data_IF_210105043257
#
_entry.id   IF_210105043257
#
_cell.length_a   1.000
_cell.length_b   1.000
_cell.length_c   1.000
_cell.angle_alpha   90.00
_cell.angle_beta   90.00
_cell.angle_gamma   90.00
#
_symmetry.space_group_name_H-M   'P 1'
#
loop_
_entity.id
_entity.type
_entity.pdbx_description
1 polymer ?
#
# COMPACT_ATOMS: atom_id res chain seq x y z
N UNK A 1 13.53 -66.47 42.60
CA UNK A 1 13.26 -65.23 42.83
C UNK A 1 14.80 -64.90 43.10
N UNK A 2 14.61 -63.26 42.61
CA UNK A 2 16.12 -62.81 43.04
C UNK A 2 15.83 -61.53 41.94
N UNK A 3 15.67 -60.21 42.59
CA UNK A 3 15.55 -59.23 41.97
C UNK A 3 16.97 -58.15 41.92
N UNK A 4 17.37 -57.74 40.72
CA UNK A 4 18.44 -57.33 40.88
C UNK A 4 18.09 -56.03 40.31
N UNK A 5 18.11 -55.25 41.22
CA UNK A 5 17.65 -54.07 41.36
C UNK A 5 19.39 -52.71 40.88
N UNK A 6 19.13 -52.28 39.58
CA UNK A 6 20.20 -51.21 38.84
C UNK A 6 19.59 -49.90 39.83
N UNK A 7 20.45 -49.50 40.82
CA UNK A 7 20.45 -48.02 40.65
C UNK A 7 20.60 -47.28 39.93
N UNK A 8 20.56 -46.22 39.06
CA UNK A 8 20.88 -45.22 38.17
C UNK A 8 20.62 -43.96 38.81
N UNK A 9 21.98 -43.19 38.82
CA UNK A 9 21.47 -41.54 39.73
C UNK A 9 21.90 -41.00 38.34
N UNK A 10 20.47 -40.18 38.30
CA UNK A 10 20.64 -39.00 37.48
C UNK A 10 20.43 -37.91 38.52
N UNK A 11 21.67 -37.75 38.61
CA UNK A 11 22.42 -36.17 39.04
C UNK A 11 22.94 -35.69 37.97
N UNK A 12 22.89 -34.88 37.16
CA UNK A 12 23.39 -33.66 36.11
C UNK A 12 22.53 -33.47 35.05
N UNK A 13 21.72 -32.49 35.47
CA UNK A 13 21.06 -31.29 34.44
C UNK A 13 20.37 -30.15 34.69
N UNK A 14 20.89 -29.69 35.68
CA UNK A 14 20.08 -28.40 36.16
C UNK A 14 20.65 -27.33 35.41
N UNK A 15 20.20 -26.48 34.13
CA UNK A 15 20.37 -24.71 34.26
C UNK A 15 20.98 -24.09 35.37
N UNK A 16 22.05 -23.25 35.07
CA UNK A 16 22.49 -22.22 35.63
C UNK A 16 21.24 -21.17 36.49
N UNK A 17 21.13 -21.29 37.76
CA UNK A 17 19.86 -20.51 37.83
C UNK A 17 20.54 -18.74 37.96
N UNK A 18 19.55 -18.14 37.03
CA UNK A 18 19.72 -16.94 36.32
C UNK A 18 18.85 -15.88 37.82
N UNK A 19 20.19 -14.93 38.01
CA UNK A 19 20.21 -13.79 39.10
C UNK A 19 19.44 -12.97 37.78
N UNK A 20 18.04 -12.96 38.96
CA UNK A 20 17.05 -11.38 38.43
C UNK A 20 17.43 -10.05 39.45
N UNK A 21 18.45 -9.81 38.26
CA UNK A 21 19.05 -8.09 38.50
C UNK A 21 18.13 -7.25 38.70
N UNK A 22 17.20 -6.63 39.14
CA UNK A 22 16.24 -5.51 38.80
C UNK A 22 16.35 -4.30 38.34
N UNK A 23 17.24 -4.26 37.13
CA UNK A 23 17.35 -2.88 36.37
C UNK A 23 16.17 -2.70 36.19
N UNK A 24 15.92 -1.49 36.82
CA UNK A 24 14.62 -0.68 36.17
C UNK A 24 14.98 0.26 35.12
N UNK A 25 15.19 -0.36 33.73
CA UNK A 25 15.40 0.16 32.37
C UNK A 25 14.02 1.53 32.29
N UNK A 26 14.04 2.40 32.19
CA UNK A 26 13.47 3.93 31.83
C UNK A 26 12.62 3.39 30.05
N UNK A 27 11.69 3.27 30.46
CA UNK A 27 11.09 3.07 28.74
C UNK A 27 10.85 3.76 27.82
N UNK A 28 11.80 4.64 28.20
CA UNK A 28 11.56 5.77 26.76
C UNK A 28 12.36 5.81 25.58
N UNK A 29 12.31 4.92 24.63
CA UNK A 29 13.06 4.37 23.95
C UNK A 29 12.77 3.10 22.96
N UNK A 30 11.62 2.48 22.90
CA UNK A 30 11.03 1.59 22.64
C UNK A 30 11.11 1.71 20.70
N UNK A 31 11.20 2.76 20.02
CA UNK A 31 11.01 2.36 18.64
C UNK A 31 12.25 2.64 18.30
N UNK A 32 13.19 3.83 18.81
CA UNK A 32 14.52 3.65 18.44
C UNK A 32 15.44 2.60 18.07
N UNK A 33 15.58 1.94 19.45
CA UNK A 33 16.19 1.01 19.58
C UNK A 33 15.91 -0.33 18.07
N UNK A 34 14.82 -0.52 17.79
CA UNK A 34 14.40 -1.29 16.65
C UNK A 34 14.98 -0.97 15.71
N UNK A 35 14.81 0.90 15.43
CA UNK A 35 15.18 1.14 14.24
C UNK A 35 17.03 1.28 13.57
N UNK A 36 17.42 1.37 15.07
CA UNK A 36 18.96 1.89 14.99
C UNK A 36 19.34 -0.10 14.95
N UNK A 37 19.42 -0.90 15.24
CA UNK A 37 19.20 -2.29 15.49
C UNK A 37 19.13 -3.02 14.31
N UNK A 38 18.35 -2.73 13.42
CA UNK A 38 17.54 -2.96 12.05
C UNK A 38 18.59 -2.35 11.23
N UNK A 39 19.09 -0.93 11.22
CA UNK A 39 20.26 -0.49 10.32
C UNK A 39 21.42 -1.00 10.25
N UNK A 40 22.06 -1.66 11.86
CA UNK A 40 23.28 -2.16 11.92
C UNK A 40 23.65 -3.72 10.86
N UNK A 41 22.51 -4.60 11.18
CA UNK A 41 22.84 -5.40 10.35
C UNK A 41 22.51 -5.65 8.98
N UNK A 42 21.74 -4.00 8.32
CA UNK A 42 22.08 -4.12 6.88
C UNK A 42 23.34 -3.17 6.08
N UNK A 43 24.11 -2.31 7.32
CA UNK A 43 25.39 -1.71 6.99
C UNK A 43 26.48 -2.47 5.65
N UNK A 44 26.17 -3.67 5.85
CA UNK A 44 27.27 -4.32 4.75
C UNK A 44 26.59 -4.64 3.53
N UNK A 45 25.47 -4.29 3.35
CA UNK A 45 25.23 -4.26 1.91
C UNK A 45 24.46 -2.97 1.48
N UNK A 46 24.97 -1.88 0.30
CA UNK A 46 24.19 -0.87 -0.30
C UNK A 46 24.83 0.33 -0.28
N UNK A 47 25.47 0.49 -1.32
CA UNK A 47 25.70 1.77 -1.48
C UNK A 47 25.38 2.51 -2.96
N UNK A 48 23.45 1.91 -2.50
CA UNK A 48 22.62 2.29 -3.90
C UNK A 48 21.52 2.96 -3.80
N UNK A 49 21.35 3.77 -3.10
CA UNK A 49 19.78 4.42 -1.85
C UNK A 49 19.43 5.80 -2.92
N UNK A 50 19.87 6.21 -3.81
CA UNK A 50 19.98 7.75 -4.15
C UNK A 50 18.61 7.88 -5.31
N UNK A 51 18.34 6.20 -5.97
CA UNK A 51 17.84 6.17 -7.70
C UNK A 51 16.02 6.38 -7.53
N UNK A 52 15.85 5.78 -6.26
CA UNK A 52 14.23 5.42 -6.02
C UNK A 52 13.60 6.89 -6.64
N UNK A 53 14.24 8.11 -5.37
CA UNK A 53 12.88 8.84 -6.00
C UNK A 53 13.43 9.78 -7.34
N UNK A 54 14.71 9.50 -7.83
CA UNK A 54 14.77 10.12 -9.53
C UNK A 54 14.08 9.41 -10.14
N UNK A 55 13.83 8.40 -10.02
CA UNK A 55 12.99 7.30 -10.80
C UNK A 55 11.52 7.55 -10.88
N UNK A 56 11.23 7.93 -9.74
CA UNK A 56 9.86 8.30 -9.27
C UNK A 56 9.13 9.61 -9.91
N UNK A 57 10.12 10.56 -9.88
CA UNK A 57 10.14 11.61 -10.53
C UNK A 57 10.28 11.55 -12.40
N UNK A 58 11.13 10.95 -12.72
CA UNK A 58 11.05 10.52 -14.30
C UNK A 58 10.10 10.02 -14.41
N UNK A 59 10.20 8.56 -13.97
CA UNK A 59 8.38 8.31 -14.85
C UNK A 59 6.92 9.07 -14.33
N UNK A 60 6.87 10.06 -13.27
CA UNK A 60 5.89 10.69 -13.52
C UNK A 60 5.87 11.59 -14.61
N UNK A 61 7.24 12.37 -14.95
CA UNK A 61 7.57 13.33 -15.77
C UNK A 61 7.01 12.76 -17.68
N UNK A 62 7.60 11.01 -17.91
CA UNK A 62 7.13 10.76 -18.87
C UNK A 62 5.87 10.42 -19.47
N UNK A 63 5.02 10.40 -17.89
CA UNK A 63 3.65 10.26 -18.63
C UNK A 63 2.73 10.97 -18.27
N UNK A 64 2.74 12.71 -18.20
CA UNK A 64 2.36 14.19 -18.12
C UNK A 64 2.01 13.73 -19.71
N UNK A 65 3.18 13.29 -20.77
CA UNK A 65 2.98 13.72 -22.03
C UNK A 65 1.96 13.02 -22.64
N UNK A 66 2.14 12.13 -22.19
CA UNK A 66 0.91 10.61 -23.25
C UNK A 66 -0.49 11.50 -23.68
N UNK A 67 -1.17 11.64 -23.99
CA UNK A 67 -2.81 12.02 -24.50
C UNK A 67 -3.49 11.14 -24.19
N UNK A 68 -4.91 11.50 -23.32
CA UNK A 68 -5.73 11.53 -22.52
C UNK A 68 -6.82 10.63 -23.58
N UNK A 69 -6.74 9.27 -23.72
CA UNK A 69 -7.08 8.11 -24.12
C UNK A 69 -8.32 7.81 -23.31
N UNK A 70 -9.18 8.05 -24.03
CA UNK A 70 -10.90 7.59 -23.44
C UNK A 70 -11.27 6.06 -24.03
N UNK A 71 -11.20 5.37 -23.28
CA UNK A 71 -11.97 4.30 -23.32
C UNK A 71 -13.61 4.52 -23.72
N UNK A 72 -14.13 3.52 -24.68
CA UNK A 72 -15.70 3.82 -24.92
C UNK A 72 -16.14 2.35 -24.83
N UNK A 73 -17.12 2.12 -24.15
CA UNK A 73 -17.35 0.66 -24.08
C UNK A 73 -18.82 0.54 -23.55
N UNK A 74 -19.70 0.32 -24.98
CA UNK A 74 -20.77 0.26 -25.19
C UNK A 74 -21.30 -0.80 -24.01
N UNK A 75 -22.33 -0.65 -23.08
CA UNK A 75 -23.32 -1.66 -22.27
C UNK A 75 -24.30 -2.31 -23.41
N UNK A 76 -23.96 -3.20 -23.35
CA UNK A 76 -25.61 -4.17 -23.78
C UNK A 76 -26.63 -4.31 -22.62
N UNK A 77 -27.68 -3.92 -22.79
CA UNK A 77 -28.56 -4.32 -21.63
C UNK A 77 -29.40 -5.44 -22.42
N UNK A 78 -29.09 -6.42 -20.98
CA UNK A 78 -29.72 -7.70 -21.28
C UNK A 78 -31.18 -7.78 -21.38
N UNK A 79 -31.40 -8.42 -22.49
CA UNK A 79 -33.18 -8.53 -22.42
C UNK A 79 -34.32 -8.05 -21.26
N UNK A 80 -34.63 -7.32 -21.70
CA UNK A 80 -36.07 -6.83 -21.18
C UNK A 80 -36.79 -6.03 -22.53
N UNK A 81 -37.96 -7.02 -23.27
CA UNK A 81 -39.03 -6.93 -23.47
C UNK A 81 -39.68 -5.79 -24.00
N UNK A 82 -39.23 -4.73 -23.54
CA UNK A 82 -39.73 -2.55 -23.86
C UNK A 82 -38.72 -2.23 -25.08
N UNK A 83 -39.17 -2.56 -26.55
CA UNK A 83 -38.69 -2.00 -27.47
C UNK A 83 -38.58 -0.47 -27.57
N UNK A 84 -38.18 0.55 -26.36
CA UNK A 84 -38.42 1.96 -26.74
C UNK A 84 -36.69 2.39 -26.72
N UNK A 85 -36.62 3.05 -27.76
CA UNK A 85 -35.19 3.36 -28.68
C UNK A 85 -34.41 4.01 -27.61
N UNK A 86 -34.04 3.67 -26.34
CA UNK A 86 -33.06 4.40 -25.65
C UNK A 86 -31.49 4.40 -26.52
N UNK A 87 -30.74 5.34 -26.57
CA UNK A 87 -29.30 5.87 -27.21
C UNK A 87 -29.08 4.46 -26.46
N UNK A 88 -27.55 3.59 -26.44
CA UNK A 88 -26.69 2.71 -25.83
C UNK A 88 -26.07 3.61 -25.25
N UNK A 89 -25.94 3.67 -23.52
CA UNK A 89 -25.26 3.89 -22.55
C UNK A 89 -23.95 4.03 -22.74
N UNK A 90 -22.74 4.26 -23.13
CA UNK A 90 -21.42 4.34 -23.56
C UNK A 90 -20.64 4.23 -22.29
N UNK A 91 -20.27 3.94 -21.55
CA UNK A 91 -19.15 3.85 -20.37
C UNK A 91 -17.93 4.69 -20.97
N UNK A 92 -17.50 5.33 -20.11
CA UNK A 92 -16.47 6.44 -20.40
C UNK A 92 -15.23 6.22 -19.01
N UNK A 93 -14.10 5.33 -19.51
CA UNK A 93 -13.09 4.74 -18.72
C UNK A 93 -12.14 5.39 -19.21
N UNK A 94 -10.91 6.06 -18.62
CA UNK A 94 -9.74 6.46 -18.94
C UNK A 94 -8.62 5.43 -19.04
N UNK A 95 -8.38 5.41 -19.75
CA UNK A 95 -7.06 4.03 -20.48
C UNK A 95 -6.33 4.33 -19.35
N UNK A 96 -5.88 5.38 -18.89
CA UNK A 96 -4.65 5.33 -17.41
C UNK A 96 -5.24 6.22 -16.77
N UNK A 97 -4.67 5.84 -15.45
CA UNK A 97 -4.82 6.93 -14.36
C UNK A 97 -3.33 7.49 -14.08
N UNK A 98 -4.01 9.11 -14.25
CA UNK A 98 -2.67 10.41 -13.82
C UNK A 98 -2.09 9.70 -12.48
N UNK A 99 -0.96 10.35 -12.17
CA UNK A 99 -0.20 10.64 -10.92
C UNK A 99 -0.17 11.98 -10.97
N UNK A 100 -0.29 12.06 -9.10
CA UNK A 100 -0.08 13.47 -8.99
C UNK A 100 1.07 14.09 -8.98
N UNK A 101 1.09 15.44 -8.51
CA UNK A 101 2.97 15.78 -8.75
C UNK A 101 3.42 15.44 -7.46
N UNK A 102 4.19 14.95 -7.52
CA UNK A 102 5.15 14.43 -6.12
C UNK A 102 5.58 15.18 -5.26
N UNK A 103 5.59 15.71 -4.16
CA UNK A 103 6.08 16.29 -2.67
C UNK A 103 7.16 15.82 -2.18
N UNK A 104 8.11 16.02 -1.66
CA UNK A 104 8.98 15.47 -1.13
C UNK A 104 8.36 15.67 1.01
N UNK A 105 8.54 14.58 1.60
CA UNK A 105 7.81 14.41 2.88
C UNK A 105 8.47 15.77 3.66
N UNK A 106 7.92 16.53 4.62
CA UNK A 106 8.21 17.87 5.46
C UNK A 106 9.22 17.12 6.08
N UNK A 107 10.32 17.85 6.47
CA UNK A 107 11.59 17.08 7.74
C UNK A 107 10.53 17.35 8.93
N UNK A 108 9.90 18.30 9.34
CA UNK A 108 9.18 19.09 10.28
C UNK A 108 8.29 18.39 10.66
N UNK A 109 7.86 17.77 9.86
CA UNK A 109 6.61 16.35 10.09
C UNK A 109 7.28 15.01 10.51
N UNK A 110 8.57 14.92 10.29
CA UNK A 110 8.97 13.83 11.16
C UNK A 110 9.83 14.08 12.62
N UNK A 111 10.22 15.11 12.52
CA UNK A 111 10.64 16.33 13.80
C UNK A 111 9.68 15.66 14.74
N UNK A 112 8.35 16.66 14.69
CA UNK A 112 6.76 16.42 15.56
C UNK A 112 6.82 15.05 15.80
N UNK A 113 7.03 14.09 15.05
CA UNK A 113 7.37 12.49 16.12
C UNK A 113 7.95 12.07 16.49
N UNK A 114 9.37 12.88 16.42
CA UNK A 114 10.73 12.19 17.38
C UNK A 114 12.21 13.15 16.35
N UNK A 115 12.70 14.40 17.36
CA UNK A 115 13.31 15.50 17.03
C UNK A 115 14.75 14.50 16.12
N UNK A 116 14.73 13.23 16.58
CA UNK A 116 16.19 12.39 16.03
C UNK A 116 15.74 11.57 14.62
N UNK A 117 14.67 11.73 13.93
CA UNK A 117 14.38 11.09 12.67
C UNK A 117 14.25 12.63 11.79
N UNK A 118 14.15 13.92 11.99
CA UNK A 118 14.15 15.03 11.57
C UNK A 118 16.03 15.20 10.77
N UNK A 119 16.56 15.07 11.39
CA UNK A 119 18.01 14.58 10.72
C UNK A 119 18.65 13.18 10.11
N UNK A 120 17.56 12.40 10.56
CA UNK A 120 17.78 11.14 9.72
C UNK A 120 17.52 11.06 7.96
N UNK A 121 18.38 10.83 6.89
CA UNK A 121 18.02 10.49 5.38
C UNK A 121 16.67 10.30 5.45
N UNK A 122 15.77 10.55 4.83
CA UNK A 122 14.45 9.88 4.81
C UNK A 122 14.36 8.37 3.49
N UNK A 123 15.26 8.30 2.81
CA UNK A 123 15.65 7.19 2.62
C UNK A 123 15.42 5.85 3.75
N UNK A 124 16.29 6.07 4.60
CA UNK A 124 17.11 5.29 5.40
C UNK A 124 15.73 5.32 6.58
N UNK A 125 15.31 6.02 6.85
CA UNK A 125 13.87 5.69 7.57
C UNK A 125 13.08 5.08 6.72
N UNK A 126 12.91 4.98 5.57
CA UNK A 126 11.63 4.26 4.47
C UNK A 126 12.36 2.70 4.21
N UNK A 127 13.50 2.93 4.07
CA UNK A 127 14.18 1.41 4.32
C UNK A 127 14.05 0.59 5.95
N UNK A 128 13.99 1.21 7.07
CA UNK A 128 14.29 0.71 8.14
C UNK A 128 12.74 0.23 8.48
N UNK A 129 11.49 0.70 8.16
CA UNK A 129 10.16 0.68 8.13
C UNK A 129 9.81 -0.30 7.28
N UNK A 130 9.92 -0.48 6.15
CA UNK A 130 9.87 -1.47 5.20
C UNK A 130 10.65 -2.64 5.47
N UNK A 131 11.68 -2.77 6.80
CA UNK A 131 12.15 -3.99 7.67
C UNK A 131 10.92 -4.30 8.66
N UNK A 132 10.39 -3.64 9.51
CA UNK A 132 9.79 -3.44 10.43
C UNK A 132 8.29 -3.29 10.01
N UNK A 133 7.81 -3.35 9.25
CA UNK A 133 6.31 -2.92 8.79
C UNK A 133 5.87 -4.09 8.90
N UNK A 134 5.57 -5.39 8.79
CA UNK A 134 4.58 -6.48 8.86
C UNK A 134 4.77 -6.66 9.97
N UNK A 135 5.62 -6.41 10.93
CA UNK A 135 5.33 -6.42 12.50
C UNK A 135 4.75 -5.62 13.03
N UNK A 136 5.05 -4.07 12.88
CA UNK A 136 4.39 -3.37 13.17
C UNK A 136 2.86 -3.38 12.80
N UNK A 137 2.28 -3.79 11.79
CA UNK A 137 1.06 -4.34 11.17
C UNK A 137 0.53 -5.30 11.69
N UNK A 138 0.85 -6.51 12.14
CA UNK A 138 0.58 -7.89 13.20
C UNK A 138 0.06 -7.10 14.70
N UNK A 139 0.80 -6.28 15.80
CA UNK A 139 0.03 -5.32 16.65
C UNK A 139 -0.94 -4.77 16.26
N UNK A 140 -1.03 -3.88 15.01
CA UNK A 140 -2.71 -3.46 15.05
C UNK A 140 -3.55 -4.61 14.52
N UNK A 141 -3.55 -6.01 13.99
CA UNK A 141 -4.33 -6.62 14.21
C UNK A 141 -5.07 -7.60 15.48
N UNK A 142 -4.35 -7.46 16.76
CA UNK A 142 -4.21 -7.60 17.86
C UNK A 142 -4.94 -6.39 18.48
N UNK A 143 -5.28 -5.42 18.21
CA UNK A 143 -6.06 -3.87 18.59
C UNK A 143 -7.49 -4.12 18.38
N UNK A 144 -8.22 -4.62 19.80
CA UNK A 144 -9.70 -4.08 19.93
C UNK A 144 -10.14 -2.63 20.36
N UNK A 145 -11.29 -1.93 20.01
CA UNK A 145 -11.36 -0.70 20.97
C UNK A 145 -13.14 -0.53 20.77
N UNK A 146 -13.67 -0.78 22.01
CA UNK A 146 -15.41 -0.35 21.85
C UNK A 146 -15.49 1.02 21.60
N UNK A 147 -16.05 1.05 20.76
CA UNK A 147 -17.63 2.53 20.38
C UNK A 147 -18.73 2.07 20.91
N UNK A 148 -19.43 1.51 21.35
CA UNK A 148 -20.71 0.99 21.30
C UNK A 148 -21.86 2.13 22.04
N UNK A 149 -20.99 3.16 22.87
CA UNK A 149 -21.69 3.84 23.82
C UNK A 149 -21.52 5.29 23.28
N UNK A 150 -20.85 5.34 22.23
CA UNK A 150 -20.27 7.05 21.78
C UNK A 150 -21.58 7.44 20.81
N UNK A 151 -21.78 8.86 21.24
CA UNK A 151 -22.98 9.51 19.67
C UNK A 151 -21.73 10.53 19.15
N UNK A 152 -20.71 11.03 19.50
CA UNK A 152 -19.84 11.49 18.90
C UNK A 152 -18.48 10.81 19.02
N UNK A 153 -17.82 11.83 18.17
CA UNK A 153 -16.26 11.13 18.07
C UNK A 153 -15.60 11.20 19.08
N UNK A 154 -14.88 10.10 19.78
CA UNK A 154 -14.08 10.96 21.02
C UNK A 154 -12.92 11.45 20.45
N UNK A 155 -12.25 11.95 21.36
CA UNK A 155 -10.82 12.85 21.26
C UNK A 155 -9.55 11.54 21.31
N UNK A 156 -10.11 10.88 21.94
CA UNK A 156 -9.26 9.89 22.98
C UNK A 156 -9.77 8.28 23.07
N UNK A 157 -9.19 7.38 22.62
CA UNK A 157 -9.89 6.37 22.83
C UNK A 157 -9.16 5.12 23.35
N UNK A 158 -9.61 4.25 24.62
CA UNK A 158 -8.91 3.24 25.43
C UNK A 158 -9.32 2.26 24.50
N UNK A 159 -7.97 1.71 23.93
CA UNK A 159 -7.78 0.07 23.26
C UNK A 159 -7.16 -0.98 24.07
N UNK A 160 -7.77 -2.26 23.33
CA UNK A 160 -7.51 -3.36 24.33
C UNK A 160 -6.39 -4.02 23.57
N UNK A 161 -5.08 -4.35 23.58
CA UNK A 161 -3.94 -4.69 23.38
C UNK A 161 -3.60 -6.19 23.78
N UNK A 162 -4.04 -7.14 22.67
CA UNK A 162 -3.67 -8.42 22.44
C UNK A 162 -2.55 -8.74 22.06
N UNK A 163 -1.05 -8.29 21.44
CA UNK A 163 -0.12 -8.40 21.02
C UNK A 163 0.80 -7.59 21.66
N UNK A 164 1.51 -7.92 22.31
CA UNK A 164 2.39 -7.46 22.97
C UNK A 164 3.99 -6.63 22.10
N UNK A 165 4.16 -5.78 21.71
CA UNK A 165 5.14 -5.23 21.48
C UNK A 165 5.74 -4.02 21.72
N UNK A 166 7.03 -3.53 21.38
CA UNK A 166 7.48 -2.17 21.47
C UNK A 166 7.41 -1.36 20.23
N UNK A 167 6.75 -1.91 19.33
CA UNK A 167 6.06 -1.19 18.81
C UNK A 167 4.12 -0.39 18.82
N UNK A 168 4.05 -0.08 19.52
CA UNK A 168 2.54 0.84 19.88
C UNK A 168 2.05 1.20 18.80
N UNK A 169 0.06 0.77 18.39
CA UNK A 169 -0.45 2.16 18.02
C UNK A 169 0.10 3.20 18.52
N UNK A 170 0.36 4.81 17.83
CA UNK A 170 0.55 6.10 18.04
C UNK A 170 -1.32 6.45 18.06
N UNK A 171 -1.59 6.03 16.72
CA UNK A 171 -3.19 7.16 16.85
C UNK A 171 -4.26 5.93 16.30
N UNK A 172 -5.79 6.28 16.36
CA UNK A 172 -7.00 6.12 15.78
C UNK A 172 -7.31 6.61 14.59
N UNK A 173 -7.00 6.78 13.30
CA UNK A 173 -7.98 7.34 12.48
C UNK A 173 -8.98 6.51 12.66
N UNK A 174 -9.94 7.97 12.11
CA UNK A 174 -11.27 8.14 12.36
C UNK A 174 -11.48 8.18 10.53
N UNK A 175 -11.30 7.05 9.95
CA UNK A 175 -11.70 6.92 8.15
C UNK A 175 -12.94 7.84 7.69
N UNK A 176 -13.26 9.00 7.37
CA UNK A 176 -14.39 9.18 6.24
C UNK A 176 -14.33 9.17 5.22
N UNK A 177 -15.33 9.25 4.27
CA UNK A 177 -15.30 9.56 2.84
C UNK A 177 -15.56 10.96 3.00
N UNK A 178 -14.72 11.60 1.59
CA UNK A 178 -14.72 13.19 1.36
C UNK A 178 -15.95 13.81 0.87
N UNK A 179 -16.79 12.32 -0.02
CA UNK A 179 -17.72 12.92 -0.99
C UNK A 179 -18.88 12.82 -0.40
N UNK A 180 -19.16 12.25 0.81
CA UNK A 180 -20.75 12.29 1.02
C UNK A 180 -21.05 13.30 2.25
N UNK A 181 -21.74 14.50 1.20
CA UNK A 181 -21.48 15.68 1.83
C UNK A 181 -22.94 15.83 3.31
N UNK A 182 -23.76 14.87 2.92
CA UNK A 182 -25.07 14.85 3.89
C UNK A 182 -25.57 13.71 4.60
N UNK A 183 -25.39 12.83 4.28
CA UNK A 183 -25.52 11.68 5.05
C UNK A 183 -24.87 10.88 5.74
N UNK A 184 -25.17 10.61 7.07
CA UNK A 184 -24.70 10.08 8.24
C UNK A 184 -23.30 9.25 8.35
N UNK A 185 -21.78 10.17 8.55
CA UNK A 185 -20.51 10.06 8.14
C UNK A 185 -20.36 8.36 8.80
N UNK A 186 -19.96 7.49 8.02
CA UNK A 186 -20.13 6.27 7.79
C UNK A 186 -18.48 6.30 8.37
N UNK A 187 -17.87 5.42 9.74
CA UNK A 187 -16.84 6.92 10.26
C UNK A 187 -16.37 4.88 10.63
N UNK A 188 -14.75 4.63 10.26
CA UNK A 188 -14.11 3.29 10.17
C UNK A 188 -13.06 3.79 11.10
N UNK A 189 -12.90 2.97 12.63
CA UNK A 189 -11.52 3.04 13.02
C UNK A 189 -10.60 2.31 12.76
N UNK A 190 -9.42 3.03 12.29
CA UNK A 190 -8.13 2.01 12.49
C UNK A 190 -7.15 2.60 13.45
N UNK A 191 -6.18 1.66 13.96
CA UNK A 191 -5.25 1.85 14.73
C UNK A 191 -3.90 2.05 14.03
N UNK A 192 -3.22 3.29 13.95
CA UNK A 192 -1.89 3.07 12.72
C UNK A 192 -0.67 3.70 14.16
N UNK A 193 0.65 3.75 13.34
CA UNK A 193 1.43 4.37 13.58
C UNK A 193 2.06 5.71 12.58
N UNK A 194 2.17 6.62 13.40
CA UNK A 194 2.31 7.53 12.33
C UNK A 194 3.23 7.65 11.93
N UNK A 195 4.37 7.28 11.74
CA UNK A 195 6.06 7.54 11.06
C UNK A 195 5.59 6.84 10.35
N UNK A 196 4.36 5.45 9.88
CA UNK A 196 4.59 4.70 8.81
C UNK A 196 3.75 5.63 7.65
N UNK A 197 3.10 6.71 7.85
CA UNK A 197 1.75 7.59 6.88
C UNK A 197 2.75 8.29 6.75
N UNK A 198 3.57 9.22 7.73
CA UNK A 198 4.24 10.34 7.76
C UNK A 198 5.44 9.97 6.34
N UNK A 199 5.97 9.20 6.90
CA UNK A 199 7.45 9.00 5.85
C UNK A 199 6.84 8.45 4.68
N UNK A 200 5.87 8.26 4.01
CA UNK A 200 5.66 7.79 3.32
C UNK A 200 4.36 8.72 2.28
N UNK A 201 3.93 9.74 3.06
CA UNK A 201 2.46 10.19 2.35
C UNK A 201 2.61 11.76 2.87
N UNK A 202 3.53 12.60 1.63
CA UNK A 202 3.56 14.07 2.27
C UNK A 202 2.32 14.98 2.36
N UNK A 203 0.96 14.68 2.12
CA UNK A 203 -0.36 14.89 2.25
C UNK A 203 -0.62 14.57 3.96
N UNK A 204 -0.19 13.51 4.32
CA UNK A 204 -0.54 13.23 5.39
C UNK A 204 -0.29 14.43 6.66
N UNK A 205 -1.29 14.34 8.08
CA UNK A 205 -1.55 15.49 8.51
C UNK A 205 -0.39 15.26 9.66
N UNK A 206 0.54 16.42 10.42
CA UNK A 206 1.14 16.32 11.53
C UNK A 206 0.19 16.20 12.86
N UNK A 207 0.03 14.77 13.46
CA UNK A 207 -1.14 14.37 14.31
C UNK A 207 -0.53 15.23 15.57
N UNK A 208 -1.11 14.96 16.78
CA UNK A 208 -1.32 15.40 17.97
C UNK A 208 -0.14 14.40 18.59
N UNK A 209 0.95 14.83 19.47
CA UNK A 209 2.27 13.80 20.34
C UNK A 209 1.49 12.72 20.85
N UNK A 210 1.76 11.73 20.87
CA UNK A 210 1.58 10.46 21.51
C UNK A 210 2.93 9.09 20.72
N UNK A 211 2.90 8.80 22.56
CA UNK A 211 3.78 8.17 22.34
C UNK A 211 3.22 6.52 24.11
N UNK A 212 2.70 5.76 23.42
CA UNK A 212 1.96 4.80 24.31
C UNK A 212 2.87 4.02 24.74
N UNK A 213 3.27 3.76 25.98
CA UNK A 213 4.30 2.55 26.49
C UNK A 213 3.07 1.44 26.08
N UNK A 214 4.05 0.25 25.64
CA UNK A 214 3.75 -1.15 25.52
C UNK A 214 3.05 -1.70 26.94
N UNK A 215 1.95 -2.21 27.30
CA UNK A 215 0.97 -2.43 28.16
C UNK A 215 1.84 -3.96 28.53
N UNK A 216 2.08 -3.96 30.03
CA UNK A 216 2.28 -5.21 30.75
C UNK A 216 2.01 -6.74 30.56
N UNK A 217 1.35 -6.57 29.96
CA UNK A 217 0.32 -8.00 30.10
C UNK A 217 -0.92 -8.04 28.63
N UNK A 218 -0.77 -9.23 27.77
CA UNK A 218 -2.14 -8.90 26.79
C UNK A 218 -3.38 -8.63 27.78
N UNK A 219 -4.21 -8.07 26.69
CA UNK A 219 -5.71 -7.91 27.41
C UNK A 219 -5.93 -6.43 27.83
N UNK A 220 -4.45 -5.99 28.47
CA UNK A 220 -4.47 -4.86 28.90
C UNK A 220 -4.82 -3.35 28.09
N UNK A 221 -5.08 -2.66 28.66
CA UNK A 221 -5.26 -1.17 27.67
C UNK A 221 -4.89 -0.28 27.76
N UNK A 222 -4.50 0.50 26.86
CA UNK A 222 -4.11 1.84 26.49
C UNK A 222 -4.60 3.11 25.71
N UNK A 223 -4.47 3.95 25.95
CA UNK A 223 -5.29 5.32 25.68
C UNK A 223 -4.58 6.24 24.25
N UNK A 224 -5.30 6.03 23.25
CA UNK A 224 -4.91 6.89 22.18
C UNK A 224 -5.24 7.88 21.36
N UNK A 225 -4.79 9.01 21.19
CA UNK A 225 -5.83 9.91 20.70
C UNK A 225 -6.37 9.64 19.00
N UNK A 226 -7.81 9.46 18.71
CA UNK A 226 -8.73 9.65 17.53
C UNK A 226 -8.08 10.79 16.81
N UNK A 227 -7.95 10.41 15.44
CA UNK A 227 -7.90 11.78 14.44
C UNK A 227 -8.85 11.00 13.24
N UNK A 228 -9.92 12.03 13.04
CA UNK A 228 -10.12 12.60 11.69
C UNK A 228 -9.40 12.49 10.55
N UNK A 229 -9.89 11.50 9.55
CA UNK A 229 -8.89 11.95 8.27
C UNK A 229 -10.55 11.47 7.24
N UNK A 230 -10.69 12.41 6.19
CA UNK A 230 -11.16 12.14 5.07
C UNK A 230 -10.45 11.83 4.26
N UNK A 231 -10.80 10.93 3.44
CA UNK A 231 -10.05 10.37 2.16
C UNK A 231 -11.01 10.22 1.34
N UNK A 232 -11.05 10.08 -0.24
CA UNK A 232 -11.52 9.98 -1.04
C UNK A 232 -12.27 8.96 -1.40
N UNK A 233 -12.07 7.54 -0.64
CA UNK A 233 -12.45 6.52 -0.69
C UNK A 233 -12.55 5.93 0.59
N UNK A 234 -13.45 5.46 1.73
CA UNK A 234 -13.17 5.33 3.05
C UNK A 234 -12.69 3.63 2.81
N UNK A 235 -13.95 2.70 2.21
CA UNK A 235 -13.96 1.70 1.58
C UNK A 235 -12.47 0.93 1.31
N UNK A 236 -11.57 1.80 0.78
CA UNK A 236 -10.14 1.37 0.05
C UNK A 236 -9.28 1.42 0.94
N UNK A 237 -9.15 2.89 2.22
CA UNK A 237 -8.17 2.75 3.10
C UNK A 237 -7.47 1.56 3.19
N UNK A 238 -7.97 0.62 3.80
CA UNK A 238 -7.41 -0.25 4.57
C UNK A 238 -6.23 -1.21 3.47
N UNK A 239 -7.04 -0.90 1.94
CA UNK A 239 -5.79 -1.71 1.01
C UNK A 239 -4.73 -0.85 1.25
N UNK A 240 -4.54 0.13 1.27
CA UNK A 240 -3.40 1.46 0.84
C UNK A 240 -2.83 1.09 2.35
N UNK A 241 -3.45 1.31 3.58
CA UNK A 241 -2.61 1.07 4.99
C UNK A 241 -1.98 -0.44 5.05
N UNK A 242 -2.52 -1.66 4.57
CA UNK A 242 -1.98 -2.89 4.59
C UNK A 242 -0.65 -3.21 3.42
N UNK A 243 -0.38 -2.02 2.48
CA UNK A 243 0.44 -1.88 1.80
C UNK A 243 1.48 -1.05 2.20
N UNK A 244 1.52 -0.01 3.06
CA UNK A 244 2.28 0.95 3.39
C UNK A 244 3.04 -0.01 4.54
N UNK A 245 2.72 -0.52 4.69
CA UNK A 245 2.97 -1.14 6.07
C UNK A 245 3.85 -2.56 5.76
N UNK A 246 3.42 -3.59 4.61
CA UNK A 246 3.61 -5.07 4.08
C UNK A 246 4.87 -4.69 3.26
N UNK A 247 4.62 -3.24 1.88
CA UNK A 247 5.48 -2.96 0.84
C UNK A 247 5.17 -4.25 -0.23
N UNK A 248 3.99 -4.92 0.19
CA UNK A 248 3.87 -6.13 -0.66
C UNK A 248 3.09 -6.06 -2.03
N UNK A 249 3.37 -5.84 -3.38
CA UNK A 249 2.81 -5.62 -4.41
C UNK A 249 1.91 -6.87 -4.68
N UNK A 250 2.23 -8.05 -4.17
CA UNK A 250 1.69 -9.71 -4.68
C UNK A 250 0.33 -9.20 -4.14
N UNK A 251 0.41 -8.97 -2.47
CA UNK A 251 -0.58 -8.77 -1.99
C UNK A 251 -1.43 -7.84 -1.91
N UNK A 252 -0.73 -6.60 -2.45
CA UNK A 252 -1.74 -5.20 -3.23
C UNK A 252 -2.68 -5.50 -4.51
N UNK A 253 -2.17 -6.50 -5.31
CA UNK A 253 -2.97 -6.75 -6.66
C UNK A 253 -3.18 -7.90 -6.03
N UNK A 254 -3.50 -9.03 -5.44
CA UNK A 254 -4.60 -9.85 -4.82
C UNK A 254 -5.71 -8.68 -4.46
N UNK A 255 -5.83 -8.10 -3.31
CA UNK A 255 -6.39 -7.47 -3.25
C UNK A 255 -7.13 -6.17 -4.20
N UNK A 256 -6.73 -6.14 -5.20
CA UNK A 256 -7.48 -5.05 -6.14
C UNK A 256 -8.24 -6.11 -7.44
N UNK A 257 -7.47 -7.35 -7.64
CA UNK A 257 -8.36 -7.95 -8.38
C UNK A 257 -9.38 -9.10 -7.83
N UNK A 258 -10.41 -9.22 -8.71
CA UNK A 258 -11.36 -10.53 -9.05
C UNK A 258 -10.97 -11.92 -8.09
N UNK A 259 -9.57 -12.69 -8.64
CA UNK A 259 -9.22 -13.41 -7.96
C UNK A 259 -7.42 -13.17 -8.08
N UNK A 260 -6.87 -13.95 -7.59
CA UNK A 260 -4.85 -14.20 -7.26
C UNK A 260 -4.55 -14.23 -8.46
N UNK A 261 -4.19 -12.70 -8.27
CA UNK A 261 -3.07 -13.31 -10.09
C UNK A 261 -1.75 -14.11 -10.21
N UNK A 262 -1.27 -14.28 -11.11
CA UNK A 262 -0.03 -14.82 -11.30
C UNK A 262 1.08 -14.11 -10.30
N UNK A 263 2.38 -15.10 -10.58
CA UNK A 263 3.59 -14.02 -10.01
C UNK A 263 3.87 -12.93 -10.87
N UNK A 264 4.16 -11.55 -10.21
CA UNK A 264 4.02 -10.29 -10.77
C UNK A 264 5.02 -10.24 -11.39
N UNK A 265 5.98 -10.73 -11.68
CA UNK A 265 7.62 -11.15 -12.18
C UNK A 265 6.94 -11.42 -13.63
N UNK A 266 5.71 -12.14 -14.03
CA UNK A 266 5.31 -12.72 -15.33
C UNK A 266 4.41 -11.89 -15.67
N UNK A 267 3.73 -10.96 -15.06
CA UNK A 267 3.01 -9.85 -15.22
C UNK A 267 3.87 -8.12 -15.92
N UNK A 268 4.78 -8.62 -16.88
CA UNK A 268 5.61 -7.51 -17.49
C UNK A 268 4.91 -6.80 -18.69
N UNK A 269 4.92 -5.83 -18.92
CA UNK A 269 4.74 -5.09 -20.51
C UNK A 269 4.72 -5.69 -21.34
N UNK A 270 3.45 -6.21 -22.31
CA UNK A 270 3.27 -6.77 -23.15
C UNK A 270 3.76 -8.72 -23.23
N UNK A 271 3.93 -9.27 -21.91
CA UNK A 271 3.94 -10.02 -21.82
C UNK A 271 2.74 -10.97 -22.27
N UNK A 272 2.65 -12.37 -22.67
CA UNK A 272 1.59 -13.24 -22.94
C UNK A 272 0.70 -13.33 -21.40
N UNK A 273 1.50 -13.45 -20.42
CA UNK A 273 0.89 -14.09 -19.15
C UNK A 273 -0.30 -12.70 -18.97
N UNK A 274 0.00 -11.66 -19.03
CA UNK A 274 -0.94 -10.21 -18.65
C UNK A 274 -2.15 -11.06 -19.03
N UNK A 275 -1.97 -10.93 -20.56
CA UNK A 275 -3.11 -10.93 -21.58
C UNK A 275 -4.11 -12.32 -21.62
N UNK A 276 -3.17 -13.58 -21.13
CA UNK A 276 -4.12 -14.71 -20.78
C UNK A 276 -4.81 -14.41 -19.96
N UNK A 277 -4.29 -13.51 -18.66
CA UNK A 277 -4.87 -13.37 -17.35
C UNK A 277 -6.14 -12.74 -17.63
N UNK A 278 -6.11 -11.80 -18.48
CA UNK A 278 -7.04 -10.52 -18.97
C UNK A 278 -8.23 -11.38 -19.50
N UNK A 279 -7.97 -11.87 -20.31
CA UNK A 279 -8.93 -13.21 -20.78
C UNK A 279 -9.43 -14.11 -19.97
N UNK A 280 -8.68 -14.74 -18.87
CA UNK A 280 -9.46 -15.70 -18.08
C UNK A 280 -10.27 -14.78 -17.67
N UNK A 281 -10.22 -13.48 -17.34
CA UNK A 281 -10.90 -12.81 -16.01
C UNK A 281 -12.70 -12.13 -16.91
N UNK A 282 -12.07 -12.09 -18.30
CA UNK A 282 -13.55 -12.01 -19.20
C UNK A 282 -14.32 -13.24 -19.15
N UNK A 283 -13.62 -14.00 -19.30
CA UNK A 283 -14.43 -15.04 -19.23
C UNK A 283 -15.12 -15.77 -18.07
N UNK A 284 -14.63 -15.34 -17.12
CA UNK A 284 -14.78 -16.66 -15.61
C UNK A 284 -15.73 -15.42 -14.72
N UNK A 285 -15.48 -14.05 -14.92
CA UNK A 285 -16.26 -12.86 -14.03
C UNK A 285 -17.45 -12.18 -15.05
N UNK A 286 -18.65 -11.80 -14.15
CA UNK A 286 -19.37 -11.09 -15.17
C UNK A 286 -18.88 -9.36 -15.19
N UNK A 287 -19.16 -8.65 -16.29
CA UNK A 287 -18.87 -7.23 -16.47
C UNK A 287 -19.13 -6.15 -14.81
N UNK A 288 -20.55 -6.55 -14.61
CA UNK A 288 -20.38 -6.13 -13.13
C UNK A 288 -19.12 -6.53 -11.87
N UNK A 289 -18.76 -7.90 -12.12
CA UNK A 289 -17.80 -7.88 -10.96
C UNK A 289 -16.42 -7.42 -11.40
N UNK A 290 -15.96 -7.14 -12.59
CA UNK A 290 -15.52 -6.46 -13.19
C UNK A 290 -14.94 -4.65 -12.82
N UNK A 291 -16.50 -4.82 -12.91
CA UNK A 291 -16.98 -2.77 -13.10
C UNK A 291 -16.59 -2.68 -11.70
N UNK A 292 -16.84 -3.33 -10.35
CA UNK A 292 -16.26 -3.62 -8.79
C UNK A 292 -15.18 -3.36 -8.80
N UNK A 293 -14.08 -4.43 -9.71
CA UNK A 293 -12.61 -3.80 -9.08
C UNK A 293 -12.22 -3.10 -9.88
N UNK A 294 -12.61 -2.85 -11.36
CA UNK A 294 -12.16 -1.13 -11.68
C UNK A 294 -12.24 -0.18 -10.74
N UNK A 295 -13.49 -0.34 -9.82
CA UNK A 295 -14.16 0.86 -8.87
C UNK A 295 -13.17 1.07 -7.92
N UNK A 296 -12.44 -0.51 -7.43
CA UNK A 296 -11.50 -0.41 -6.46
C UNK A 296 -10.48 0.08 -6.50
N UNK A 297 -9.48 -0.66 -8.00
CA UNK A 297 -8.43 0.00 -8.20
C UNK A 297 -8.52 1.73 -8.53
N UNK A 298 -9.56 2.55 -8.67
CA UNK A 298 -10.24 3.62 -9.31
C UNK A 298 -9.89 4.13 -7.51
N UNK A 299 -10.68 3.79 -6.47
CA UNK A 299 -10.90 4.07 -5.12
C UNK A 299 -8.99 4.00 -4.37
N UNK A 300 -8.32 3.13 -4.45
CA UNK A 300 -6.95 3.02 -3.98
C UNK A 300 -6.44 3.68 -4.64
N UNK A 301 -6.32 4.25 -5.71
CA UNK A 301 -5.41 5.18 -6.73
C UNK A 301 -5.67 6.75 -6.08
N UNK A 302 -7.34 7.10 -6.01
CA UNK A 302 -7.54 8.28 -5.77
C UNK A 302 -7.32 8.50 -4.27
N UNK A 303 -6.79 7.97 -3.06
CA UNK A 303 -6.47 7.57 -1.86
C UNK A 303 -5.35 8.17 -1.92
N UNK A 304 -4.22 7.27 -2.91
CA UNK A 304 -3.22 7.59 -3.03
C UNK A 304 -2.66 9.25 -3.76
N UNK A 305 -3.37 9.36 -4.41
CA UNK A 305 -3.00 10.71 -5.01
C UNK A 305 -3.53 11.69 -3.59
N UNK A 306 -4.66 11.60 -3.11
CA UNK A 306 -4.95 12.34 -1.74
C UNK A 306 -3.95 12.64 -0.61
N UNK A 307 -3.56 11.21 -0.72
CA UNK A 307 -2.61 11.16 0.83
C UNK A 307 -0.68 11.50 0.01
N UNK A 308 -0.78 11.48 -1.33
CA UNK A 308 0.29 11.91 -2.72
C UNK A 308 1.51 10.53 -2.26
N UNK A 309 0.74 9.08 -2.21
CA UNK A 309 1.83 8.39 -1.90
C UNK A 309 3.30 8.00 -2.11
N UNK A 310 4.20 8.24 -2.00
CA UNK A 310 5.96 8.08 -2.46
C UNK A 310 6.28 6.74 -2.38
N UNK A 311 5.88 6.01 -3.70
CA UNK A 311 5.95 4.63 -3.34
C UNK A 311 6.08 4.07 -5.06
N UNK A 312 6.69 4.11 -6.02
CA UNK A 312 6.76 4.36 -7.45
C UNK A 312 6.29 2.82 -7.33
N UNK A 313 6.77 2.00 -6.50
CA UNK A 313 6.24 0.55 -6.29
C UNK A 313 4.20 -0.04 -6.15
N UNK A 314 3.74 1.03 -5.89
CA UNK A 314 2.27 0.98 -5.43
C UNK A 314 1.74 1.43 -6.29
N UNK A 315 2.47 2.44 -7.55
CA UNK A 315 1.87 2.97 -8.47
C UNK A 315 1.82 2.38 -9.54
N UNK A 316 3.17 1.24 -9.86
CA UNK A 316 3.10 -0.01 -10.86
C UNK A 316 2.38 -0.23 -10.61
N UNK A 317 1.59 -1.20 -9.32
CA UNK A 317 1.07 -1.65 -9.24
C UNK A 317 -0.72 -1.38 -9.55
N UNK A 318 -1.12 -0.44 -9.26
CA UNK A 318 -2.06 0.28 -10.01
C UNK A 318 -2.29 0.28 -11.07
N UNK A 319 -1.28 0.49 -11.66
CA UNK A 319 -1.18 0.84 -13.15
C UNK A 319 -1.44 -0.64 -13.80
N UNK A 320 -0.62 -1.71 -13.62
CA UNK A 320 -1.05 -2.73 -13.59
C UNK A 320 -2.29 -3.40 -13.76
N UNK A 321 -3.00 -3.45 -12.70
CA UNK A 321 -4.07 -3.81 -12.04
C UNK A 321 -5.57 -3.12 -13.22
N UNK A 322 -5.06 -1.81 -12.95
CA UNK A 322 -5.87 -1.06 -14.20
C UNK A 322 -6.25 -1.44 -15.66
N UNK A 323 -4.54 -1.84 -15.94
CA UNK A 323 -4.49 -1.98 -17.39
C UNK A 323 -5.36 -3.76 -17.80
N UNK A 324 -4.85 -4.75 -16.46
CA UNK A 324 -5.54 -5.82 -16.69
C UNK A 324 -6.88 -6.30 -16.84
N UNK A 325 -7.87 -4.82 -16.11
CA UNK A 325 -9.25 -4.92 -15.42
C UNK A 325 -9.46 -4.51 -16.62
N UNK A 326 -8.95 -3.08 -17.51
CA UNK A 326 -9.68 -2.56 -18.37
C UNK A 326 -10.04 -3.53 -19.43
N UNK A 327 -8.44 -4.64 -19.70
CA UNK A 327 -8.55 -5.26 -21.24
C UNK A 327 -9.54 -6.48 -20.75
N UNK A 328 -9.63 -6.89 -19.87
CA UNK A 328 -10.70 -8.04 -19.67
C UNK A 328 -12.32 -7.31 -19.81
N UNK A 329 -12.43 -6.19 -19.63
CA UNK A 329 -14.02 -5.32 -19.28
C UNK A 329 -14.23 -5.27 -21.13
N UNK A 330 -12.82 -4.93 -22.16
CA UNK A 330 -13.13 -4.92 -23.12
C UNK A 330 -13.05 -6.30 -23.93
N UNK A 331 -12.67 -7.50 -23.62
CA UNK A 331 -12.92 -8.68 -23.90
C UNK A 331 -14.04 -9.14 -23.67
N UNK A 332 -14.75 -8.68 -22.99
CA UNK A 332 -15.88 -9.14 -21.91
C UNK A 332 -17.04 -8.94 -23.08
N UNK A 333 -17.05 -7.70 -23.50
CA UNK A 333 -18.05 -6.63 -24.26
C UNK A 333 -18.07 -7.17 -25.41
N UNK A 334 -17.69 -8.20 -25.85
CA UNK A 334 -17.40 -8.39 -27.13
C UNK A 334 -16.97 -7.52 -28.20
N UNK A 335 -16.72 -5.88 -27.90
CA UNK A 335 -16.01 -4.96 -29.18
C UNK A 335 -14.46 -5.40 -28.96
N UNK A 336 -14.15 -5.50 -30.50
CA UNK A 336 -12.80 -6.09 -30.86
C UNK A 336 -12.40 -5.03 -30.63
N UNK A 337 -10.89 -4.53 -29.56
CA UNK A 337 -10.53 -2.98 -29.92
C UNK A 337 -9.67 -2.60 -31.10
N UNK A 338 -10.27 -1.41 -31.55
CA UNK A 338 -10.46 -0.96 -32.50
C UNK A 338 -8.64 -1.40 -33.32
N UNK A 339 -8.56 -2.08 -34.46
CA UNK A 339 -7.20 -2.22 -34.51
C UNK A 339 -5.79 -1.61 -34.24
N UNK A 340 -4.80 -1.66 -33.79
CA UNK A 340 -3.91 -0.79 -33.61
C UNK A 340 -3.31 -0.28 -35.41
N UNK A 341 -3.95 1.21 -34.94
CA UNK A 341 -3.50 1.89 -36.27
C UNK A 341 -2.33 1.62 -36.34
N UNK A 342 -1.53 0.98 -37.11
CA UNK A 342 -0.30 0.95 -38.10
C UNK A 342 0.85 2.03 -37.65
N UNK A 343 1.61 1.27 -36.44
CA UNK A 343 2.68 2.31 -36.09
C UNK A 343 3.36 2.62 -36.88
N UNK A 344 3.60 3.89 -37.88
CA UNK A 344 4.24 4.33 -38.93
C UNK A 344 5.72 3.28 -38.94
N UNK A 345 5.95 2.91 -39.81
CA UNK A 345 7.22 2.18 -39.43
C UNK A 345 8.23 3.64 -39.47
N UNK A 346 8.83 3.64 -38.57
CA UNK A 346 9.94 5.00 -38.61
C UNK A 346 10.52 4.79 -40.29
N UNK A 347 10.54 6.14 -40.99
CA UNK A 347 11.17 5.62 -42.35
C UNK A 347 12.39 5.44 -42.31
N UNK A 348 13.38 4.71 -43.23
CA UNK A 348 14.44 4.62 -43.26
C UNK A 348 15.44 5.50 -43.43
N UNK A 349 16.07 5.47 -41.92
CA UNK A 349 17.01 6.41 -41.69
C UNK A 349 17.66 6.88 -43.23
N UNK A 350 17.90 8.09 -43.41
CA UNK A 350 18.56 8.81 -44.41
C UNK A 350 19.87 8.01 -44.61
N UNK A 351 20.00 7.25 -45.82
CA UNK A 351 21.84 6.93 -46.05
C UNK A 351 22.94 8.30 -45.76
N UNK A 352 23.47 8.55 -44.95
CA UNK A 352 24.66 9.44 -44.95
C UNK A 352 25.77 9.35 -45.83
N UNK A 353 25.27 9.28 -47.30
CA UNK A 353 26.62 9.26 -48.00
C UNK A 353 28.08 9.53 -47.47
N UNK A 354 28.83 8.55 -47.75
CA UNK A 354 29.68 9.23 -46.66
C UNK A 354 31.15 10.17 -47.72
N UNK A 355 31.82 11.01 -47.02
CA UNK A 355 32.18 12.43 -46.96
C UNK A 355 33.26 12.04 -47.82
N UNK A 356 33.56 12.39 -48.91
CA UNK A 356 34.90 12.73 -49.50
C UNK A 356 35.52 13.20 -48.72
N UNK A 357 36.77 13.20 -47.89
CA UNK A 357 37.73 13.28 -47.76
C UNK A 357 38.74 13.84 -48.59
N UNK A 358 38.59 15.24 -49.27
CA UNK A 358 39.60 15.35 -50.02
C UNK A 358 41.16 15.86 -49.15
N UNK A 359 42.31 15.55 -49.50
CA UNK A 359 43.94 15.73 -49.15
C UNK A 359 43.88 17.56 -49.66
N UNK A 360 44.28 17.82 -48.01
CA UNK A 360 45.03 18.95 -48.28
C UNK A 360 45.99 18.75 -47.02
#
# INVERSE_FOLDING_TARGET
>A
MGLYVRKSSNIENHPPARQLSSQKLSSKHSTHTTLREVGRRRRTRVTSGVTLSKEAREHAMRRRLEPKVTMRIPIVASDTTNAQDHPPTTLRLPSRLGRPTFHEVSREAMTAIDPDLGEAPMQYIRDNLEAVGARMARVLRGIAADLRNTKELPKEIEITVNELSPDMPTHMLAIHDMRRDQQAKHITLYPIHQIIFAANCPSFPVLPPSMPACPERPGSTITIPVVPLGVPDADMFPVISAYLYSKSHTRLLAALMPCAPPPVEELTPGSDAKRQYARLLAKDFTMHALMRSAMRVNGVWRNACALQVLDSRLWQAIDLAWEIILQAIVLSSGVLPPNPVPVPVPAPAPTVAPALRAQL
#
